data_IF_952489620469
#
_entry.id   IF_952489620469
#
_cell.length_a   1.000
_cell.length_b   1.000
_cell.length_c   1.000
_cell.angle_alpha   90.00
_cell.angle_beta   90.00
_cell.angle_gamma   90.00
#
_symmetry.space_group_name_H-M   'P 1'
#
loop_
_entity.id
_entity.type
_entity.pdbx_description
1 polymer ?
#
# COMPACT_ATOMS: atom_id res chain seq x y z
N UNK A 1 -17.63 12.19 23.56
CA UNK A 1 -17.75 11.37 22.67
C UNK A 1 -16.40 10.78 21.87
N UNK A 2 -17.09 9.66 21.37
CA UNK A 2 -15.98 8.45 20.77
C UNK A 2 -16.25 8.54 19.48
N UNK A 3 -15.49 8.77 18.68
CA UNK A 3 -15.45 8.26 16.97
C UNK A 3 -14.79 6.98 16.60
N UNK A 4 -15.64 6.03 15.86
CA UNK A 4 -14.53 5.23 15.69
C UNK A 4 -14.26 5.08 14.29
N UNK A 5 -13.40 4.49 13.72
CA UNK A 5 -13.06 4.12 11.81
C UNK A 5 -12.04 2.64 12.29
N UNK A 6 -12.40 2.02 10.99
CA UNK A 6 -11.66 1.22 10.69
C UNK A 6 -11.04 1.23 9.29
N UNK A 7 -10.07 0.06 9.30
CA UNK A 7 -9.60 0.44 7.66
C UNK A 7 -8.71 -1.19 8.06
N UNK A 8 -7.94 -1.63 6.79
CA UNK A 8 -7.32 -2.73 6.89
C UNK A 8 -6.06 -2.10 6.34
N UNK A 9 -5.07 -3.44 6.72
CA UNK A 9 -3.72 -3.18 6.45
C UNK A 9 -3.54 -3.10 4.49
N UNK A 10 -2.92 -2.24 4.27
CA UNK A 10 -2.83 -2.14 2.36
C UNK A 10 -2.36 -3.66 1.80
N UNK A 11 -2.11 -4.59 2.38
CA UNK A 11 -1.43 -6.11 1.78
C UNK A 11 -2.92 -7.12 2.22
N UNK A 12 -3.47 -7.88 1.46
CA UNK A 12 -4.49 -8.37 1.95
C UNK A 12 -3.97 -9.86 2.72
N UNK A 13 -2.72 -10.23 2.45
CA UNK A 13 -2.23 -11.44 3.08
C UNK A 13 -0.74 -10.74 3.94
N UNK A 14 -0.60 -10.77 5.25
CA UNK A 14 0.54 -10.91 6.17
C UNK A 14 0.99 -11.53 6.73
N UNK A 15 1.85 -11.99 6.10
CA UNK A 15 2.97 -13.10 6.36
C UNK A 15 3.30 -13.31 8.38
N UNK A 16 3.33 -13.93 8.99
CA UNK A 16 3.51 -14.23 10.69
C UNK A 16 4.79 -13.39 11.01
N UNK A 17 5.43 -12.41 11.70
CA UNK A 17 6.27 -11.52 11.96
C UNK A 17 6.40 -10.40 10.92
N UNK A 18 5.76 -10.21 10.07
CA UNK A 18 5.94 -9.12 8.85
C UNK A 18 4.78 -7.91 9.87
N UNK A 19 5.74 -6.52 9.50
CA UNK A 19 4.53 -5.21 8.78
C UNK A 19 3.88 -5.16 7.66
N UNK A 20 2.84 -4.48 7.93
CA UNK A 20 2.04 -3.86 6.94
C UNK A 20 1.67 -2.16 6.94
N UNK A 21 1.63 -1.85 6.45
CA UNK A 21 1.11 -0.35 6.35
C UNK A 21 -0.33 -0.11 6.42
N UNK A 22 -0.63 0.23 7.79
CA UNK A 22 -2.55 1.00 7.29
C UNK A 22 -2.72 2.16 7.65
N UNK A 23 -4.37 3.09 7.00
CA UNK A 23 -4.35 4.33 6.67
C UNK A 23 -5.67 4.00 7.82
N UNK A 24 -5.57 4.80 8.66
CA UNK A 24 -6.95 5.01 9.65
C UNK A 24 -7.28 6.65 9.76
N UNK A 25 -8.50 6.76 9.05
CA UNK A 25 -9.13 8.24 8.87
C UNK A 25 -10.19 7.84 10.15
N UNK A 26 -9.77 9.02 11.25
CA UNK A 26 -10.26 9.34 11.85
C UNK A 26 -10.53 10.86 12.35
N UNK A 27 -11.95 11.04 12.40
CA UNK A 27 -12.06 12.99 12.35
C UNK A 27 -11.50 12.82 14.31
N UNK A 28 -10.50 13.35 14.44
CA UNK A 28 -9.90 13.90 15.56
C UNK A 28 -11.37 14.56 16.30
N UNK A 29 -12.05 15.00 17.21
CA UNK A 29 -12.69 15.72 18.03
C UNK A 29 -12.15 16.79 18.91
N UNK A 30 -12.65 18.03 19.09
CA UNK A 30 -12.21 18.74 20.65
C UNK A 30 -12.21 17.50 21.45
N UNK A 31 -11.27 17.79 22.03
CA UNK A 31 -11.39 17.14 23.81
C UNK A 31 -11.06 15.43 23.65
N UNK A 32 -10.61 14.75 22.40
CA UNK A 32 -9.88 13.39 22.37
C UNK A 32 -8.53 13.55 22.64
N UNK A 33 -7.78 13.11 24.29
CA UNK A 33 -6.48 13.34 24.46
C UNK A 33 -5.95 11.32 24.44
N UNK A 34 -6.88 10.28 24.00
CA UNK A 34 -6.71 9.55 23.66
C UNK A 34 -6.81 8.34 22.48
N UNK A 35 -5.99 7.87 21.39
CA UNK A 35 -6.32 6.51 20.49
C UNK A 35 -5.96 5.36 20.78
N UNK A 36 -7.16 4.16 21.28
CA UNK A 36 -6.50 2.80 21.36
C UNK A 36 -6.89 2.29 20.17
N UNK A 37 -6.02 1.50 19.57
CA UNK A 37 -6.25 0.55 18.24
C UNK A 37 -6.41 -0.88 18.22
N UNK A 38 -7.46 -1.88 18.27
CA UNK A 38 -7.42 -2.67 18.28
C UNK A 38 -7.36 -3.21 16.87
N UNK A 39 -6.36 -4.30 16.95
CA UNK A 39 -6.33 -5.21 15.56
C UNK A 39 -6.88 -7.12 15.52
N UNK A 40 -7.51 -7.30 14.67
CA UNK A 40 -7.96 -8.70 14.63
C UNK A 40 -8.22 -9.35 13.18
N UNK A 41 -7.73 -10.40 12.65
CA UNK A 41 -7.55 -11.45 11.48
C UNK A 41 -7.82 -12.76 12.21
N UNK A 42 -8.22 -13.32 10.96
CA UNK A 42 -8.52 -14.76 10.83
C UNK A 42 -7.32 -15.00 9.90
N UNK A 43 -6.98 -16.33 9.97
CA UNK A 43 -6.23 -17.24 9.49
C UNK A 43 -6.83 -18.39 7.95
N UNK A 44 -6.03 -17.84 6.87
CA UNK A 44 -6.48 -18.45 5.96
C UNK A 44 -5.68 -19.21 5.24
N UNK A 45 -5.87 -20.70 4.71
CA UNK A 45 -4.85 -21.18 3.55
C UNK A 45 -5.29 -21.50 2.35
N UNK A 46 -6.49 -20.60 1.65
CA UNK A 46 -7.17 -21.25 0.59
C UNK A 46 -6.69 -20.11 -0.53
N UNK A 47 -6.17 -19.05 -0.17
CA UNK A 47 -5.78 -18.47 -1.04
C UNK A 47 -4.03 -18.07 -1.21
N UNK A 48 -3.64 -18.51 -2.27
CA UNK A 48 -1.83 -18.18 -1.92
C UNK A 48 -1.35 -17.03 -2.43
N UNK A 49 -1.27 -16.08 -1.43
CA UNK A 49 -0.54 -14.24 -1.92
C UNK A 49 1.00 -14.58 -1.66
N UNK A 50 1.54 -13.73 -3.08
CA UNK A 50 2.64 -13.80 -2.66
C UNK A 50 3.17 -12.08 -3.35
N UNK A 51 4.40 -11.88 -2.05
CA UNK A 51 4.79 -10.15 -2.07
C UNK A 51 6.31 -10.27 -3.38
N UNK A 52 6.45 -11.35 -4.01
CA UNK A 52 7.69 -11.75 -4.89
C UNK A 52 7.76 -11.23 -6.06
N UNK A 53 7.37 -9.92 -6.53
CA UNK A 53 6.94 -9.31 -7.24
C UNK A 53 8.22 -8.56 -7.64
N UNK A 54 9.07 -8.06 -8.89
CA UNK A 54 10.10 -6.85 -8.87
C UNK A 54 9.27 -6.08 -9.39
N UNK A 55 9.43 -4.65 -8.67
CA UNK A 55 9.12 -3.02 -8.74
C UNK A 55 10.03 -2.17 -9.42
N UNK A 56 10.11 -2.20 -10.76
CA UNK A 56 10.52 -1.50 -11.52
C UNK A 56 10.54 -0.12 -12.02
N UNK A 57 11.51 0.34 -12.47
CA UNK A 57 11.19 1.44 -13.29
C UNK A 57 10.03 2.68 -12.20
N UNK A 58 10.24 3.08 -11.20
CA UNK A 58 9.37 3.95 -10.48
C UNK A 58 9.52 5.40 -10.62
N UNK A 59 8.71 6.17 -10.65
CA UNK A 59 9.31 7.62 -10.40
C UNK A 59 7.98 8.27 -9.76
N UNK A 60 8.53 9.41 -9.50
CA UNK A 60 7.39 10.39 -8.71
C UNK A 60 7.10 11.50 -8.84
N UNK A 61 6.22 12.31 -9.19
CA UNK A 61 5.93 13.78 -9.33
C UNK A 61 4.46 14.43 -9.29
N UNK A 62 4.64 16.04 -8.91
CA UNK A 62 3.59 16.67 -8.64
C UNK A 62 2.86 16.81 -9.62
N UNK A 63 1.56 16.83 -10.13
CA UNK A 63 0.55 17.27 -11.23
C UNK A 63 -0.35 18.15 -10.40
N UNK A 64 0.27 20.09 -9.72
CA UNK A 64 -1.11 20.79 -9.11
C UNK A 64 -0.76 20.20 -7.39
N UNK A 65 -1.85 19.89 -6.98
CA UNK A 65 -1.43 19.24 -5.37
C UNK A 65 -1.67 18.09 -5.41
N UNK A 66 -1.60 17.64 -6.09
CA UNK A 66 -1.68 16.14 -6.42
C UNK A 66 -0.08 15.25 -6.34
N UNK A 67 0.70 14.68 -5.48
CA UNK A 67 1.83 13.71 -5.96
C UNK A 67 1.31 12.25 -6.46
N UNK A 68 2.10 11.88 -7.81
CA UNK A 68 1.98 10.76 -8.11
C UNK A 68 3.11 9.77 -8.28
N UNK A 69 3.43 8.53 -7.85
CA UNK A 69 3.76 7.24 -7.76
C UNK A 69 3.35 6.35 -8.61
N UNK A 70 4.28 6.33 -9.91
CA UNK A 70 4.07 5.55 -10.70
C UNK A 70 4.98 4.13 -11.12
N UNK A 71 5.00 3.13 -11.84
CA UNK A 71 6.19 2.24 -12.46
C UNK A 71 5.43 1.27 -12.59
N UNK A 72 6.63 0.01 -12.45
CA UNK A 72 6.13 -1.17 -13.21
C UNK A 72 6.30 -2.23 -12.10
N UNK A 73 5.33 -3.25 -12.26
CA UNK A 73 5.91 -4.54 -11.73
C UNK A 73 5.82 -5.84 -12.42
N UNK A 74 7.06 -6.33 -12.46
CA UNK A 74 7.23 -7.83 -13.13
C UNK A 74 7.09 -9.23 -12.36
N UNK A 75 6.33 -10.09 -12.91
CA UNK A 75 6.14 -11.25 -12.53
C UNK A 75 7.80 -11.79 -12.64
N UNK A 76 8.16 -12.41 -11.68
CA UNK A 76 9.85 -13.06 -11.83
C UNK A 76 9.31 -14.99 -11.45
N UNK A 77 8.18 -14.78 -10.80
CA UNK A 77 7.66 -16.11 -10.47
C UNK A 77 6.83 -16.80 -11.48
N UNK A 78 7.03 -18.11 -11.26
CA UNK A 78 6.80 -19.29 -12.43
C UNK A 78 5.19 -19.59 -12.66
N UNK A 79 4.28 -18.26 -12.37
CA UNK A 79 2.70 -18.48 -11.76
C UNK A 79 1.89 -17.31 -12.21
N UNK A 80 1.10 -17.12 -12.67
CA UNK A 80 -0.11 -16.74 -13.36
C UNK A 80 -0.41 -15.89 -11.91
N UNK A 81 -0.35 -14.38 -11.52
CA UNK A 81 -1.34 -13.78 -10.34
C UNK A 81 -2.26 -12.93 -10.82
N UNK A 82 -3.42 -13.06 -10.37
CA UNK A 82 -4.68 -12.28 -10.41
C UNK A 82 -4.55 -10.91 -9.02
N UNK A 83 -5.01 -9.74 -9.91
CA UNK A 83 -5.03 -8.59 -9.54
C UNK A 83 -3.94 -8.09 -8.54
N UNK A 84 -3.06 -8.39 -9.33
CA UNK A 84 -1.97 -7.61 -8.82
C UNK A 84 -1.70 -6.26 -8.56
N UNK A 85 -1.75 -5.78 -6.77
CA UNK A 85 -1.74 -4.15 -5.86
C UNK A 85 -0.11 -3.96 -6.31
N UNK A 86 0.28 -2.58 -6.33
CA UNK A 86 1.16 -2.07 -5.74
C UNK A 86 0.90 -1.08 -4.64
N UNK A 87 1.43 -1.24 -3.65
CA UNK A 87 1.23 -1.01 -2.30
C UNK A 87 2.41 0.37 -2.67
N UNK A 88 1.91 1.81 -2.20
CA UNK A 88 2.92 3.15 -1.63
C UNK A 88 3.16 2.93 -0.76
N UNK A 89 3.84 3.45 0.30
CA UNK A 89 4.03 3.87 1.64
C UNK A 89 4.69 5.24 1.73
N UNK A 90 4.37 6.38 2.12
CA UNK A 90 5.38 8.05 2.04
C UNK A 90 5.66 7.65 3.21
N UNK A 91 6.65 7.96 3.49
CA UNK A 91 7.65 8.34 4.55
C UNK A 91 7.67 10.14 4.91
N UNK A 92 7.99 10.69 6.14
CA UNK A 92 9.40 12.26 6.31
C UNK A 92 10.46 11.50 6.30
N UNK A 93 11.29 12.42 6.67
CA UNK A 93 12.43 12.50 7.01
C UNK A 93 13.52 11.55 8.22
N UNK A 94 12.72 11.30 9.55
CA UNK A 94 12.63 10.35 10.18
C UNK A 94 12.01 8.58 10.15
N UNK A 95 11.68 8.83 8.73
CA UNK A 95 11.50 7.07 8.16
C UNK A 95 10.01 6.98 8.90
N UNK A 96 9.31 7.63 9.48
CA UNK A 96 8.02 7.45 10.19
C UNK A 96 6.76 7.35 8.85
N UNK A 97 5.99 6.81 8.43
CA UNK A 97 5.16 6.58 7.71
C UNK A 97 3.83 7.74 7.63
N UNK A 98 4.22 8.66 6.60
CA UNK A 98 2.85 9.87 6.99
C UNK A 98 1.98 9.78 5.97
N UNK A 99 2.05 8.61 4.79
CA UNK A 99 1.16 8.03 4.07
C UNK A 99 0.90 6.73 3.68
N UNK A 100 0.00 5.89 3.03
CA UNK A 100 -0.47 4.49 2.05
C UNK A 100 -1.21 4.58 1.32
N UNK A 101 -0.94 4.50 0.18
CA UNK A 101 -2.00 4.47 -0.67
C UNK A 101 -1.65 3.36 -1.79
N UNK A 102 -2.56 2.47 -2.62
CA UNK A 102 -2.18 1.72 -2.89
C UNK A 102 -3.18 1.50 -4.93
N UNK A 103 -2.40 0.67 -5.52
CA UNK A 103 -3.04 0.86 -7.03
C UNK A 103 -3.42 -0.69 -7.90
N UNK A 104 -4.02 -1.35 -8.48
CA UNK A 104 -4.09 -2.02 -9.34
C UNK A 104 -2.89 -2.25 -10.31
N UNK A 105 -2.06 -3.28 -10.86
CA UNK A 105 -1.49 -3.12 -12.49
C UNK A 105 -2.65 -3.17 -13.40
N UNK A 106 -2.21 -2.42 -14.55
CA UNK A 106 -2.87 -2.94 -15.92
C UNK A 106 -3.50 -4.10 -16.26
N UNK A 107 -2.65 -4.83 -15.93
CA UNK A 107 -3.23 -6.26 -15.97
C UNK A 107 -4.02 -6.73 -14.86
N UNK A 108 -5.57 -7.47 -15.36
CA UNK A 108 -5.67 -8.46 -14.08
C UNK A 108 -5.24 -9.77 -14.05
N UNK A 109 -4.21 -10.45 -15.04
CA UNK A 109 -3.75 -11.45 -14.56
C UNK A 109 -2.44 -11.57 -15.29
N UNK A 110 -1.35 -11.39 -14.25
CA UNK A 110 0.32 -11.11 -14.62
C UNK A 110 0.77 -12.39 -14.63
N UNK A 111 1.27 -12.81 -15.72
CA UNK A 111 1.77 -14.42 -16.26
C UNK A 111 3.01 -14.18 -16.10
N UNK A 112 3.85 -15.32 -15.85
CA UNK A 112 5.27 -15.20 -15.78
C UNK A 112 6.25 -14.43 -17.03
N UNK A 113 6.77 -13.48 -16.55
CA UNK A 113 8.33 -12.72 -17.10
C UNK A 113 7.08 -11.37 -17.50
N UNK A 114 6.08 -11.22 -17.32
CA UNK A 114 5.05 -9.95 -18.07
C UNK A 114 5.35 -9.14 -16.45
N UNK A 115 5.00 -7.62 -17.47
CA UNK A 115 5.53 -6.45 -16.69
C UNK A 115 3.99 -5.75 -16.85
N UNK A 116 3.68 -5.21 -15.76
CA UNK A 116 2.27 -4.23 -15.76
C UNK A 116 2.57 -2.87 -15.15
N UNK A 117 2.23 -1.93 -15.67
CA UNK A 117 2.31 -0.67 -15.16
C UNK A 117 1.44 -0.02 -13.88
N UNK A 118 1.63 0.50 -12.77
CA UNK A 118 0.75 1.07 -12.06
C UNK A 118 0.86 2.81 -11.72
N UNK A 119 0.04 3.35 -10.64
CA UNK A 119 -0.38 4.31 -10.67
C UNK A 119 -0.90 4.64 -9.11
N UNK A 120 -0.36 5.73 -8.68
CA UNK A 120 -1.03 5.76 -7.45
C UNK A 120 -0.71 7.27 -6.90
N UNK A 121 -2.08 7.69 -6.49
CA UNK A 121 -2.13 9.36 -6.17
C UNK A 121 -2.39 9.17 -4.63
N UNK A 122 -1.36 10.56 -4.36
CA UNK A 122 -1.94 10.98 -2.68
C UNK A 122 -1.72 12.36 -2.88
N UNK A 123 -2.66 12.94 -1.52
CA UNK A 123 -2.53 14.21 -1.34
C UNK A 123 -3.17 14.68 0.15
N UNK A 124 -3.03 16.07 0.79
CA UNK A 124 -3.30 16.61 1.71
C UNK A 124 -2.44 16.83 2.40
N UNK A 125 -2.43 17.55 2.92
CA UNK A 125 -1.25 18.36 4.10
C UNK A 125 0.21 17.71 5.09
N UNK A 126 -0.02 16.91 5.11
CA UNK A 126 0.77 15.91 5.22
C UNK A 126 1.79 15.43 4.64
N UNK A 127 1.84 15.43 3.21
CA UNK A 127 3.07 15.35 2.20
C UNK A 127 4.13 16.51 2.20
N UNK A 128 3.71 17.56 2.84
CA UNK A 128 4.82 19.01 3.21
C UNK A 128 5.89 18.29 3.87
N UNK A 129 5.64 17.12 4.83
CA UNK A 129 7.03 16.49 5.33
C UNK A 129 7.17 15.34 4.75
N UNK A 130 7.07 14.94 3.28
CA UNK A 130 7.77 13.92 2.73
C UNK A 130 9.36 13.60 2.36
N UNK A 131 9.57 12.83 2.15
CA UNK A 131 11.23 12.63 1.95
C UNK A 131 11.35 11.52 1.13
N UNK A 132 10.69 10.16 1.58
CA UNK A 132 10.95 9.38 0.71
C UNK A 132 9.51 8.14 0.25
N UNK A 133 9.56 7.11 -0.74
CA UNK A 133 8.23 6.55 -0.46
C UNK A 133 9.67 5.17 -1.05
N UNK A 134 8.42 4.00 -0.14
CA UNK A 134 9.01 2.83 -0.83
C UNK A 134 7.60 2.20 -1.49
N UNK A 135 7.39 0.93 -2.60
CA UNK A 135 6.82 0.45 -3.28
C UNK A 135 6.64 -0.83 -3.08
N UNK A 136 6.33 -1.66 -2.85
CA UNK A 136 5.92 -3.39 -3.02
C UNK A 136 4.73 -3.46 -3.61
N UNK A 137 4.48 -5.09 -3.75
CA UNK A 137 3.57 -5.48 -4.64
C UNK A 137 3.12 -6.48 -4.14
N UNK A 138 1.79 -6.72 -4.11
CA UNK A 138 0.98 -8.23 -4.16
C UNK A 138 0.27 -8.87 -4.96
N UNK A 139 -0.32 -9.98 -5.09
CA UNK A 139 -1.19 -10.88 -5.73
C UNK A 139 -1.78 -12.13 -5.52
N UNK A 140 -3.10 -12.36 -5.82
CA UNK A 140 -3.03 -14.14 -5.31
C UNK A 140 -3.11 -15.23 -6.68
N UNK A 141 -2.75 -16.22 -6.37
CA UNK A 141 -3.87 -17.43 -6.84
C UNK A 141 -4.45 -18.23 -6.05
#
# INVERSE_FOLDING_TARGET
>A
MAGSGSGYVSYDWVPGGSKAPFKLAASAQVGWSRCQISVSWDTSSFITYSHDFAVINTNAYWSGSLYYVVGEVRNDTPYTWNFVKAVVTIYDTSGRVIDVNWGYVTLTKLMPGQTASFSTVFYGPQLSTMANYTVGAEGWR
#
